data_IF_501597687378
#
_entry.id   IF_501597687378
#
_cell.length_a   1.000
_cell.length_b   1.000
_cell.length_c   1.000
_cell.angle_alpha   90.00
_cell.angle_beta   90.00
_cell.angle_gamma   90.00
#
_symmetry.space_group_name_H-M   'P 1'
#
loop_
_entity.id
_entity.type
_entity.pdbx_description
1 polymer ?
#
# COMPACT_ATOMS: atom_id res chain seq x y z
N UNK A 1 -16.98 1.15 -9.44
CA UNK A 1 -16.91 1.74 -7.97
C UNK A 1 -17.78 1.16 -6.75
N UNK A 2 -17.34 1.70 -5.78
CA UNK A 2 -18.18 1.26 -4.26
C UNK A 2 -19.02 2.41 -3.86
N UNK A 3 -19.05 3.11 -4.01
CA UNK A 3 -20.25 4.35 -3.93
C UNK A 3 -20.70 5.03 -4.93
N UNK A 4 -21.66 4.99 -5.66
CA UNK A 4 -22.52 5.60 -6.68
C UNK A 4 -24.10 6.14 -6.30
N UNK A 5 -24.33 6.81 -7.65
CA UNK A 5 -25.31 7.74 -7.15
C UNK A 5 -26.48 7.22 -6.94
N UNK A 6 -27.35 6.03 -7.57
CA UNK A 6 -28.13 5.24 -7.24
C UNK A 6 -28.49 4.12 -6.68
N UNK A 7 -27.01 3.14 -6.54
CA UNK A 7 -26.92 1.97 -6.40
C UNK A 7 -25.18 1.83 -5.75
N UNK A 8 -25.79 0.79 -4.70
CA UNK A 8 -24.16 1.06 -4.17
C UNK A 8 -23.47 -0.11 -4.98
N UNK A 9 -22.02 -0.17 -5.18
CA UNK A 9 -21.64 -1.11 -6.09
C UNK A 9 -21.25 -2.70 -5.79
N UNK A 10 -21.50 -3.15 -4.49
CA UNK A 10 -21.60 -3.84 -4.00
C UNK A 10 -22.87 -4.58 -4.14
N UNK A 11 -24.05 -3.80 -4.40
CA UNK A 11 -25.18 -4.05 -4.57
C UNK A 11 -25.65 -4.17 -6.01
N UNK A 12 -24.72 -3.75 -6.53
CA UNK A 12 -24.79 -4.15 -8.51
C UNK A 12 -23.92 -5.31 -8.77
N UNK A 13 -23.11 -5.43 -8.04
CA UNK A 13 -22.16 -6.69 -8.11
C UNK A 13 -23.18 -8.05 -7.83
N UNK A 14 -23.66 -7.85 -6.75
CA UNK A 14 -24.94 -9.16 -6.32
C UNK A 14 -25.87 -9.46 -6.95
N UNK A 15 -26.44 -8.18 -7.75
CA UNK A 15 -27.85 -8.23 -8.84
C UNK A 15 -27.07 -8.73 -10.23
N UNK A 16 -25.77 -8.54 -10.91
CA UNK A 16 -25.20 -9.46 -11.83
C UNK A 16 -24.96 -10.50 -11.42
N UNK A 17 -24.61 -10.92 -10.36
CA UNK A 17 -24.51 -12.67 -10.16
C UNK A 17 -25.32 -13.09 -9.82
N UNK A 18 -26.80 -12.80 -9.40
CA UNK A 18 -28.01 -12.95 -9.28
C UNK A 18 -28.70 -13.57 -10.41
N UNK A 19 -28.59 -12.52 -11.59
CA UNK A 19 -29.19 -12.61 -13.08
C UNK A 19 -27.97 -13.82 -14.09
N UNK A 20 -28.03 -14.45 -13.35
CA UNK A 20 -27.35 -15.71 -14.57
C UNK A 20 -27.03 -15.57 -15.95
N UNK A 21 -26.36 -14.76 -15.83
CA UNK A 21 -24.92 -14.60 -17.23
C UNK A 21 -24.25 -16.15 -16.59
N UNK A 22 -24.14 -17.07 -17.47
CA UNK A 22 -23.02 -17.87 -18.05
C UNK A 22 -22.46 -17.77 -19.08
N UNK A 23 -20.91 -17.90 -19.09
CA UNK A 23 -20.24 -17.47 -17.87
C UNK A 23 -20.28 -16.50 -17.15
N UNK A 24 -20.10 -16.46 -15.95
CA UNK A 24 -20.09 -15.81 -15.01
C UNK A 24 -18.72 -14.56 -15.71
N UNK A 25 -19.03 -12.91 -15.50
CA UNK A 25 -17.93 -12.22 -15.81
C UNK A 25 -17.41 -12.35 -14.68
N UNK A 26 -16.16 -11.83 -14.78
CA UNK A 26 -15.33 -11.91 -13.75
C UNK A 26 -15.35 -10.13 -13.26
N UNK A 27 -15.18 -9.93 -12.24
CA UNK A 27 -15.97 -8.67 -11.91
C UNK A 27 -14.40 -7.36 -11.00
N UNK A 28 -14.25 -6.58 -11.81
CA UNK A 28 -13.67 -6.09 -10.73
C UNK A 28 -13.46 -4.76 -10.32
N UNK A 29 -13.07 -4.26 -8.67
CA UNK A 29 -13.67 -3.28 -8.18
C UNK A 29 -12.54 -2.18 -8.02
N UNK A 30 -12.84 -1.26 -8.43
CA UNK A 30 -11.82 -0.06 -7.97
C UNK A 30 -12.75 0.86 -7.35
N UNK A 31 -12.22 1.50 -5.89
CA UNK A 31 -13.06 2.08 -5.12
C UNK A 31 -12.06 3.25 -4.69
N UNK A 32 -12.16 4.16 -4.32
CA UNK A 32 -11.27 5.81 -3.61
C UNK A 32 -11.78 4.72 -2.30
N UNK A 33 -12.55 4.20 -2.08
CA UNK A 33 -13.05 4.11 -0.30
C UNK A 33 -12.57 2.20 -0.04
N UNK A 34 -11.11 2.54 1.06
CA UNK A 34 -11.12 1.01 1.17
C UNK A 34 -10.72 0.74 2.52
N UNK A 35 -11.57 -0.52 2.65
CA UNK A 35 -11.77 -0.54 4.19
C UNK A 35 -11.31 -2.56 4.08
N UNK A 36 -10.88 -2.76 4.75
CA UNK A 36 -10.77 -4.52 4.81
C UNK A 36 -11.80 -5.40 4.67
N UNK A 37 -13.32 -4.67 5.35
CA UNK A 37 -14.74 -5.08 5.40
C UNK A 37 -15.55 -5.10 4.18
N UNK A 38 -14.97 -3.87 3.18
CA UNK A 38 -15.62 -3.66 2.21
C UNK A 38 -14.35 -4.97 1.07
N UNK A 39 -13.65 -4.87 1.28
CA UNK A 39 -12.68 -6.12 0.40
C UNK A 39 -13.32 -7.42 0.35
N UNK A 40 -13.34 -7.30 2.28
CA UNK A 40 -13.80 -9.41 2.44
C UNK A 40 -15.80 -8.90 1.57
N UNK A 41 -16.43 -8.33 1.80
CA UNK A 41 -17.32 -8.12 1.03
C UNK A 41 -17.57 -8.41 -0.41
N UNK A 42 -16.41 -7.79 -0.83
CA UNK A 42 -16.48 -7.95 -2.30
C UNK A 42 -16.16 -9.22 -2.76
N UNK A 43 -14.68 -9.67 -2.06
CA UNK A 43 -14.82 -11.13 -1.88
C UNK A 43 -15.80 -12.57 -1.97
N UNK A 44 -16.52 -12.24 -0.79
CA UNK A 44 -17.69 -12.98 -0.72
C UNK A 44 -18.83 -13.30 -1.39
N UNK A 45 -19.04 -11.76 -2.26
CA UNK A 45 -19.82 -11.42 -3.64
C UNK A 45 -18.88 -12.19 -4.70
N UNK A 46 -18.02 -12.64 -4.64
CA UNK A 46 -17.29 -13.23 -6.24
C UNK A 46 -16.54 -12.12 -6.97
N UNK A 47 -16.19 -11.09 -6.32
CA UNK A 47 -15.58 -9.99 -7.19
C UNK A 47 -14.05 -10.59 -7.71
N UNK A 48 -13.60 -10.54 -8.63
CA UNK A 48 -12.19 -11.26 -8.96
C UNK A 48 -10.84 -10.48 -8.41
N UNK A 49 -11.31 -9.00 -8.59
CA UNK A 49 -10.26 -8.13 -7.91
C UNK A 49 -10.95 -6.51 -7.15
N UNK A 50 -10.34 -6.51 -6.07
CA UNK A 50 -10.87 -5.29 -5.33
C UNK A 50 -9.44 -4.64 -5.71
N UNK A 51 -9.49 -3.34 -5.61
CA UNK A 51 -8.05 -2.14 -6.12
C UNK A 51 -8.47 -0.63 -5.59
N UNK A 52 -7.60 0.07 -4.91
CA UNK A 52 -8.00 1.27 -4.67
C UNK A 52 -7.47 2.07 -5.78
N UNK A 53 -8.68 3.11 -5.68
CA UNK A 53 -8.16 4.13 -6.87
C UNK A 53 -6.99 5.37 -6.16
N UNK A 54 -5.74 6.00 -6.33
CA UNK A 54 -5.36 6.15 -7.81
C UNK A 54 -4.91 4.55 -8.34
N UNK A 55 -5.35 3.48 -9.21
CA UNK A 55 -4.60 2.04 -9.32
C UNK A 55 -3.49 2.41 -10.11
N UNK A 56 -2.54 1.64 -9.93
CA UNK A 56 -1.61 1.12 -11.08
C UNK A 56 -2.08 0.72 -12.51
N UNK A 57 -2.40 1.30 -13.49
CA UNK A 57 -2.59 0.38 -14.71
C UNK A 57 -1.73 -1.22 -15.16
N UNK A 58 -0.48 -0.98 -14.86
CA UNK A 58 0.26 -1.89 -15.21
C UNK A 58 -0.33 -3.20 -14.21
N UNK A 59 -0.59 -2.93 -13.09
CA UNK A 59 -1.34 -4.09 -12.02
C UNK A 59 -2.32 -4.59 -12.42
N UNK A 60 -2.91 -3.35 -12.82
CA UNK A 60 -4.28 -4.14 -13.71
C UNK A 60 -4.82 -4.98 -14.47
N UNK A 61 -3.37 -4.56 -15.74
CA UNK A 61 -3.19 -5.39 -16.82
C UNK A 61 -3.29 -6.61 -16.46
N UNK A 62 -1.62 -6.63 -15.65
CA UNK A 62 -1.24 -7.82 -15.15
C UNK A 62 -2.86 -8.84 -14.77
N UNK A 63 -3.13 -8.63 -13.89
CA UNK A 63 -4.41 -9.25 -12.88
C UNK A 63 -5.66 -9.62 -14.12
N UNK A 64 -5.52 -8.73 -14.88
CA UNK A 64 -6.61 -8.87 -16.47
C UNK A 64 -6.33 -10.02 -17.14
N UNK A 65 -5.05 -10.04 -17.44
CA UNK A 65 -4.32 -11.07 -18.24
C UNK A 65 -4.21 -12.66 -17.64
N UNK A 66 -3.71 -12.52 -15.98
CA UNK A 66 -4.22 -13.84 -15.09
C UNK A 66 -5.07 -14.28 -15.39
N UNK A 67 -6.32 -13.69 -15.62
CA UNK A 67 -7.85 -14.51 -15.47
C UNK A 67 -7.98 -15.24 -16.81
N UNK A 68 -8.05 -14.36 -17.32
CA UNK A 68 -7.80 -14.88 -19.16
C UNK A 68 -6.73 -16.49 -19.46
N UNK A 69 -5.83 -16.64 -18.33
CA UNK A 69 -5.12 -17.85 -18.65
C UNK A 69 -5.83 -19.02 -17.87
N UNK A 70 -6.45 -18.48 -16.79
CA UNK A 70 -7.01 -19.73 -15.97
C UNK A 70 -8.46 -19.91 -15.85
N UNK A 71 -9.00 -21.35 -16.45
CA UNK A 71 -10.32 -21.59 -16.53
C UNK A 71 -10.69 -21.58 -15.18
N UNK A 72 -12.03 -21.82 -14.95
CA UNK A 72 -12.02 -21.54 -13.38
C UNK A 72 -12.36 -23.05 -13.07
N UNK A 73 -12.12 -22.31 -11.88
CA UNK A 73 -12.04 -23.42 -10.68
C UNK A 73 -11.88 -22.40 -9.38
N UNK A 74 -13.25 -22.51 -9.17
CA UNK A 74 -13.90 -22.60 -7.43
C UNK A 74 -12.62 -22.20 -6.48
N UNK A 75 -11.92 -21.01 -6.50
CA UNK A 75 -11.07 -21.14 -5.10
C UNK A 75 -11.77 -19.96 -4.32
N UNK A 76 -12.33 -20.16 -3.29
CA UNK A 76 -12.24 -19.26 -2.68
C UNK A 76 -11.37 -18.91 -1.89
N UNK A 77 -11.05 -17.50 -1.35
CA UNK A 77 -10.13 -17.04 -0.86
C UNK A 77 -8.87 -16.89 -1.32
N UNK A 78 -8.52 -15.49 -2.59
CA UNK A 78 -7.20 -15.21 -2.84
C UNK A 78 -7.35 -14.12 -1.74
N UNK A 79 -6.88 -14.62 -0.49
CA UNK A 79 -5.71 -13.84 0.57
C UNK A 79 -4.76 -12.73 -0.75
N UNK A 80 -5.12 -12.11 -0.06
CA UNK A 80 -3.86 -10.77 -0.86
C UNK A 80 -2.65 -11.35 -0.25
N UNK A 81 -1.79 -11.37 -0.89
CA UNK A 81 -0.79 -12.08 -1.06
C UNK A 81 0.32 -11.87 0.38
N UNK A 82 0.91 -12.16 1.41
CA UNK A 82 1.25 -11.61 2.58
C UNK A 82 2.23 -10.31 2.18
N UNK A 83 3.40 -10.45 0.48
CA UNK A 83 3.55 -8.92 0.11
C UNK A 83 2.91 -8.31 0.17
N UNK A 84 1.73 -7.90 -0.77
CA UNK A 84 0.76 -7.58 -1.21
C UNK A 84 -0.23 -6.93 -0.03
N UNK A 85 -0.07 -7.74 0.68
CA UNK A 85 -1.16 -7.18 2.33
C UNK A 85 -0.26 -6.08 3.02
N UNK A 86 1.25 -6.52 3.20
CA UNK A 86 1.90 -5.89 3.40
C UNK A 86 2.59 -3.98 2.94
N UNK A 87 2.27 -4.46 1.66
CA UNK A 87 2.56 -3.06 1.05
C UNK A 87 1.43 -2.24 0.94
N UNK A 88 0.43 -2.76 1.30
CA UNK A 88 -0.69 -2.04 1.34
C UNK A 88 -0.86 -1.17 3.07
N UNK A 89 -0.47 -2.26 4.11
CA UNK A 89 -0.76 -1.94 5.52
C UNK A 89 0.57 -1.01 5.37
N UNK A 90 1.88 -1.10 5.10
CA UNK A 90 2.87 -0.08 5.12
C UNK A 90 2.61 1.47 4.05
N UNK A 91 1.78 1.20 3.26
CA UNK A 91 1.43 2.81 2.39
C UNK A 91 0.45 3.13 3.16
N UNK A 92 -0.87 2.69 3.84
CA UNK A 92 -1.46 3.29 4.43
C UNK A 92 -1.30 3.93 5.53
N UNK A 93 -0.02 3.27 5.81
CA UNK A 93 0.63 3.94 7.71
C UNK A 93 1.51 5.17 7.01
N UNK A 94 2.44 5.16 6.13
CA UNK A 94 3.10 6.05 5.93
C UNK A 94 2.01 7.45 5.51
N UNK A 95 1.19 6.75 5.02
CA UNK A 95 0.03 8.23 4.66
C UNK A 95 -0.57 8.49 5.38
N UNK A 96 -1.22 8.21 6.63
CA UNK A 96 -2.06 8.35 8.18
C UNK A 96 -0.38 9.32 8.63
N UNK A 97 0.78 8.87 8.61
CA UNK A 97 1.60 9.88 9.30
C UNK A 97 2.03 10.98 8.82
N UNK A 98 1.08 11.94 7.16
CA UNK A 98 1.44 12.52 6.39
C UNK A 98 1.86 12.75 5.17
N UNK A 99 2.69 11.62 5.20
CA UNK A 99 4.18 11.71 4.15
C UNK A 99 3.28 11.77 2.32
N UNK A 100 3.82 13.05 1.99
CA UNK A 100 2.84 12.72 0.75
C UNK A 100 3.00 12.18 -0.36
N UNK A 101 1.93 11.51 -1.13
CA UNK A 101 1.84 10.16 -2.14
C UNK A 101 2.99 10.74 -3.31
N UNK A 102 2.36 12.05 -3.23
CA UNK A 102 3.35 12.72 -4.79
C UNK A 102 4.99 13.07 -5.42
N UNK A 103 5.62 12.58 -4.12
CA UNK A 103 6.74 13.16 -3.79
C UNK A 103 7.46 11.25 -3.86
N UNK A 104 9.05 11.64 -4.87
CA UNK A 104 9.44 10.40 -4.75
C UNK A 104 9.91 9.40 -3.37
N UNK A 105 10.12 10.76 -2.26
CA UNK A 105 10.65 9.64 -0.85
C UNK A 105 9.47 8.81 -0.44
N UNK A 106 8.27 9.20 -1.07
CA UNK A 106 6.95 8.49 -0.54
C UNK A 106 7.59 7.24 -1.03
N UNK A 107 7.62 6.65 -2.48
CA UNK A 107 8.03 5.57 -2.87
C UNK A 107 8.82 4.58 -2.32
N UNK A 108 10.48 5.51 -1.71
CA UNK A 108 11.89 5.12 -1.42
C UNK A 108 11.45 4.49 -0.16
N UNK A 109 10.59 5.16 0.92
CA UNK A 109 10.42 4.78 1.70
C UNK A 109 9.87 4.09 2.28
N UNK A 110 8.39 3.57 1.60
CA UNK A 110 8.04 2.58 1.03
C UNK A 110 8.81 1.49 1.07
N UNK A 111 9.51 1.19 -0.06
CA UNK A 111 10.30 0.08 -0.07
C UNK A 111 11.32 -0.15 0.69
N UNK A 112 11.92 1.17 1.05
CA UNK A 112 12.76 0.49 2.10
C UNK A 112 12.10 0.19 3.80
N UNK A 113 11.23 0.37 3.97
CA UNK A 113 9.94 -0.13 5.00
C UNK A 113 10.34 -1.83 4.50
N UNK A 114 9.67 -1.89 3.39
CA UNK A 114 9.33 -3.53 3.16
C UNK A 114 10.49 -4.62 3.09
N UNK A 115 11.75 -3.91 2.79
CA UNK A 115 12.96 -4.23 2.85
C UNK A 115 13.08 -4.60 3.67
N UNK A 116 13.02 -3.82 5.08
CA UNK A 116 13.43 -3.94 6.16
C UNK A 116 12.89 -4.98 6.93
N UNK A 117 11.38 -5.09 6.73
CA UNK A 117 10.68 -6.24 7.05
C UNK A 117 10.41 -8.06 6.68
N UNK A 118 11.41 -7.42 5.52
CA UNK A 118 11.84 -8.87 4.85
C UNK A 118 13.28 -9.07 5.73
N UNK A 119 14.08 -7.93 5.91
CA UNK A 119 15.58 -8.43 6.09
C UNK A 119 15.74 -7.25 7.45
N UNK A 120 15.82 -7.07 8.36
CA UNK A 120 15.50 -6.76 9.44
C UNK A 120 17.19 -6.50 9.80
N UNK A 121 18.58 -7.21 9.07
CA UNK A 121 19.79 -6.61 9.20
C UNK A 121 20.00 -5.44 8.52
N UNK A 122 19.18 -5.03 7.50
CA UNK A 122 19.59 -3.59 6.47
C UNK A 122 19.65 -2.42 7.39
N UNK A 123 18.42 -2.25 8.65
CA UNK A 123 18.06 -1.65 9.59
C UNK A 123 19.43 -0.88 10.28
N UNK A 124 20.09 -2.00 10.61
CA UNK A 124 21.83 -1.52 11.09
C UNK A 124 22.76 -1.39 10.27
N UNK A 125 22.58 -1.36 8.70
CA UNK A 125 23.60 -1.16 8.12
C UNK A 125 22.98 0.18 6.61
N UNK A 126 21.77 0.97 7.10
CA UNK A 126 20.42 1.64 6.07
C UNK A 126 21.24 2.51 5.01
N UNK A 127 22.95 2.82 5.66
CA UNK A 127 23.73 3.86 4.27
C UNK A 127 24.44 3.11 3.34
N UNK A 128 25.18 1.29 3.89
CA UNK A 128 25.80 0.75 3.58
C UNK A 128 24.67 0.07 2.46
N UNK A 129 23.87 -0.63 2.51
CA UNK A 129 23.37 -1.69 2.37
C UNK A 129 21.71 -1.21 2.02
N UNK A 130 21.03 -0.89 2.97
CA UNK A 130 19.73 -0.26 2.82
C UNK A 130 19.38 0.55 1.73
N UNK A 131 20.13 1.56 1.80
CA UNK A 131 20.00 2.64 0.05
C UNK A 131 19.91 2.41 -1.01
N UNK A 132 21.75 1.90 -0.85
CA UNK A 132 21.97 1.33 -2.34
C UNK A 132 21.19 0.41 -3.10
N UNK A 133 20.00 -0.50 -2.08
CA UNK A 133 19.05 -1.51 -2.39
C UNK A 133 18.00 -0.81 -2.99
N UNK A 134 17.43 0.25 -2.29
CA UNK A 134 16.29 0.94 -3.19
C UNK A 134 16.50 1.13 -4.50
N UNK A 135 17.72 2.14 -4.08
CA UNK A 135 18.50 3.07 -5.12
C UNK A 135 18.11 1.91 -6.51
N UNK A 136 18.85 0.89 -6.15
CA UNK A 136 18.74 -0.18 -7.70
C UNK A 136 17.86 -0.64 -7.97
N UNK A 137 16.40 -0.75 -7.22
CA UNK A 137 15.35 -1.07 -7.37
C UNK A 137 14.40 0.30 -8.35
N UNK A 138 15.09 1.43 -8.37
CA UNK A 138 14.93 2.92 -8.89
C UNK A 138 15.37 3.37 -10.03
N UNK A 139 17.41 2.92 -10.10
CA UNK A 139 17.73 3.34 -11.45
C UNK A 139 18.44 4.97 -10.56
N UNK A 140 18.34 4.71 -9.06
CA UNK A 140 18.66 5.79 -8.45
C UNK A 140 20.43 6.02 -7.87
N UNK A 141 20.82 6.73 -6.78
CA UNK A 141 21.61 6.73 -5.74
C UNK A 141 21.60 6.39 -4.69
N UNK A 142 22.17 5.71 -3.70
CA UNK A 142 21.70 6.06 -2.11
C UNK A 142 22.11 7.46 -2.06
N UNK A 143 22.76 8.40 -2.13
CA UNK A 143 23.01 10.01 -1.49
C UNK A 143 21.09 10.56 -1.92
N UNK A 144 20.46 10.12 -3.22
CA UNK A 144 19.44 10.57 -3.53
C UNK A 144 18.55 9.66 -2.69
N UNK A 145 18.60 8.60 -2.55
CA UNK A 145 17.67 8.06 -2.29
C UNK A 145 17.51 8.50 -0.38
N UNK A 146 18.38 8.65 0.38
CA UNK A 146 18.46 9.28 1.38
C UNK A 146 18.11 10.62 1.59
N UNK A 147 18.35 11.53 0.66
CA UNK A 147 17.69 12.55 0.95
C UNK A 147 16.17 12.60 0.58
N UNK A 148 15.77 11.85 -0.64
CA UNK A 148 14.12 11.74 -0.66
C UNK A 148 13.59 11.82 0.41
N UNK A 149 14.10 10.31 1.11
CA UNK A 149 13.65 9.76 2.55
C UNK A 149 13.18 11.22 3.38
N UNK A 150 14.74 11.58 3.99
CA UNK A 150 14.97 13.17 4.57
C UNK A 150 13.81 13.78 4.59
N UNK A 151 13.51 14.31 3.35
CA UNK A 151 12.46 15.28 3.14
C UNK A 151 10.79 14.62 2.99
N UNK A 152 11.01 13.62 2.80
CA UNK A 152 9.53 13.19 2.73
C UNK A 152 9.13 13.03 4.33
N UNK A 153 10.01 12.60 5.42
CA UNK A 153 10.19 12.87 6.58
C UNK A 153 9.54 14.08 6.97
N UNK A 154 10.43 14.99 6.42
CA UNK A 154 10.26 16.56 7.09
C UNK A 154 9.06 16.97 6.70
N UNK A 155 8.38 16.51 5.23
CA UNK A 155 6.72 17.01 4.90
C UNK A 155 6.04 16.30 6.05
N UNK A 156 6.00 15.29 6.37
CA UNK A 156 5.22 14.37 7.51
C UNK A 156 5.28 15.10 8.50
N UNK A 157 6.16 15.46 9.27
CA UNK A 157 6.47 16.50 10.73
C UNK A 157 6.08 17.76 10.52
N UNK A 158 6.14 18.49 9.23
CA UNK A 158 5.31 19.52 9.18
C UNK A 158 4.16 20.12 8.93
N UNK A 159 3.80 18.92 8.23
CA UNK A 159 2.31 18.51 7.77
C UNK A 159 1.06 17.75 8.20
N UNK A 160 1.52 16.57 8.87
CA UNK A 160 0.98 15.39 9.80
C UNK A 160 0.79 16.08 10.76
N UNK A 161 -0.59 14.75 11.24
CA UNK A 161 -1.46 15.28 12.42
C UNK A 161 -0.46 14.83 13.52
N UNK A 162 -0.46 15.96 14.24
CA UNK A 162 0.20 15.69 15.74
C UNK A 162 -0.05 14.56 16.67
N UNK A 163 -1.50 13.84 16.49
CA UNK A 163 -1.90 12.99 17.75
C UNK A 163 -1.70 11.68 16.55
N UNK A 164 -1.91 11.49 15.76
CA UNK A 164 -0.95 10.64 14.90
C UNK A 164 0.20 10.19 14.95
N UNK A 165 0.83 11.45 14.88
CA UNK A 165 2.63 11.25 14.93
C UNK A 165 2.98 10.68 16.36
N UNK A 166 2.06 11.71 17.38
CA UNK A 166 2.51 11.35 18.94
C UNK A 166 2.22 9.99 19.03
N UNK A 167 1.00 9.51 18.45
CA UNK A 167 0.77 8.05 19.05
C UNK A 167 1.72 6.78 18.38
N UNK A 168 2.75 7.07 16.96
CA UNK A 168 3.50 5.97 16.53
C UNK A 168 4.90 6.48 17.34
N UNK A 169 5.08 7.26 17.46
CA UNK A 169 6.89 8.20 17.72
C UNK A 169 6.86 8.90 19.45
N UNK A 170 5.99 9.03 20.28
CA UNK A 170 5.32 9.75 21.38
C UNK A 170 6.50 9.11 22.26
N UNK A 171 6.89 8.00 22.13
CA UNK A 171 7.95 7.13 23.27
C UNK A 171 9.31 7.11 22.49
N UNK A 172 9.44 7.54 21.30
CA UNK A 172 11.15 7.11 20.72
C UNK A 172 11.69 8.65 20.37
N UNK A 173 10.74 9.40 20.52
CA UNK A 173 11.62 10.73 19.67
C UNK A 173 11.73 11.63 21.34
N UNK A 174 13.11 11.99 21.27
CA UNK A 174 14.14 12.39 22.45
C UNK A 174 13.09 14.08 22.13
N UNK A 175 12.48 14.81 23.17
CA UNK A 175 11.89 15.84 23.28
C UNK A 175 13.08 17.20 22.61
N UNK A 176 14.22 16.76 22.53
CA UNK A 176 15.21 17.74 21.61
C UNK A 176 15.31 17.65 20.52
N UNK A 177 14.90 16.68 19.91
CA UNK A 177 15.30 16.16 18.32
C UNK A 177 14.50 16.90 17.84
N UNK A 178 13.06 16.77 18.47
CA UNK A 178 12.24 17.29 17.45
C UNK A 178 11.13 16.36 16.51
N UNK A 179 11.78 15.35 15.98
CA UNK A 179 11.77 14.77 14.22
C UNK A 179 12.83 13.32 14.43
N UNK A 180 12.35 12.37 14.34
CA UNK A 180 13.07 11.13 13.95
C UNK A 180 14.33 11.43 12.84
N UNK A 181 15.60 10.44 13.30
CA UNK A 181 16.14 10.50 11.69
C UNK A 181 15.19 8.94 10.77
N UNK A 182 16.09 9.24 9.28
CA UNK A 182 15.38 7.89 8.40
C UNK A 182 15.45 6.77 8.69
N UNK A 183 16.65 6.21 9.86
CA UNK A 183 16.62 5.05 10.55
C UNK A 183 15.64 4.62 11.24
N UNK A 184 15.66 5.71 12.85
CA UNK A 184 14.35 5.55 13.69
C UNK A 184 12.77 5.49 12.50
N UNK A 185 12.72 6.15 12.28
CA UNK A 185 11.43 6.15 11.42
C UNK A 185 11.08 4.60 10.20
N UNK A 186 12.08 4.45 9.80
CA UNK A 186 12.29 2.94 9.28
C UNK A 186 11.51 1.82 10.00
N UNK A 187 13.00 1.95 11.03
CA UNK A 187 12.40 0.93 12.11
C UNK A 187 11.44 1.03 12.86
N UNK A 188 10.71 1.95 13.21
CA UNK A 188 9.01 2.06 13.80
C UNK A 188 8.17 1.50 13.16
N UNK A 189 8.17 1.74 11.78
CA UNK A 189 7.17 1.13 11.49
C UNK A 189 7.24 -0.33 10.28
N UNK A 190 8.56 -0.82 10.22
CA UNK A 190 9.14 -2.20 9.58
C UNK A 190 8.96 -3.15 10.94
#
# INVERSE_FOLDING_TARGET
DTVLPKMDGLAALREIYQHLFHPRPAAFILSSFTSALLANEAADLGASCFMPKPCNLTALVSRIKNLSITQPQHSIGHAVSPAVALEISVTETIHKLGVPAHIMGHKYLRDAIMLSVENADLINAVTKELYPAVARMHGSTGSKVERAIRHAIECAWSRGDVEVLQEYFGYTISSYKGKPTNSEFISMIA
#
